data_IF_303810590089
#
_entry.id   IF_303810590089
#
_cell.length_a   1.000
_cell.length_b   1.000
_cell.length_c   1.000
_cell.angle_alpha   90.00
_cell.angle_beta   90.00
_cell.angle_gamma   90.00
#
_symmetry.space_group_name_H-M   'P 1'
#
loop_
_entity.id
_entity.type
_entity.pdbx_description
1 polymer ?
#
# COMPACT_ATOMS: atom_id res chain seq x y z
N UNK A 1 21.93 -13.42 -11.04
CA UNK A 1 20.63 -12.42 -12.32
C UNK A 1 19.59 -12.00 -11.44
N UNK A 2 19.26 -10.88 -12.17
CA UNK A 2 18.17 -9.87 -11.82
C UNK A 2 17.08 -10.46 -12.08
N UNK A 3 16.17 -9.84 -10.04
CA UNK A 3 15.36 -10.24 -9.25
C UNK A 3 14.38 -9.75 -10.33
N UNK A 4 12.73 -10.77 -10.77
CA UNK A 4 12.21 -9.99 -11.96
C UNK A 4 10.96 -8.88 -11.50
N UNK A 5 11.23 -9.08 -9.77
CA UNK A 5 10.33 -7.34 -9.40
C UNK A 5 10.25 -7.78 -7.86
N UNK A 6 10.36 -6.80 -7.02
CA UNK A 6 10.27 -6.47 -5.38
C UNK A 6 9.31 -7.13 -4.63
N UNK A 7 9.01 -7.81 -4.07
CA UNK A 7 7.94 -8.10 -3.20
C UNK A 7 7.72 -7.08 -2.01
N UNK A 8 6.37 -6.65 -1.98
CA UNK A 8 6.14 -5.74 -0.67
C UNK A 8 4.69 -6.62 -0.13
N UNK A 9 4.52 -6.13 1.28
CA UNK A 9 3.01 -6.01 1.82
C UNK A 9 2.50 -5.15 2.19
N UNK A 10 1.50 -4.41 1.81
CA UNK A 10 0.32 -3.52 2.43
C UNK A 10 -0.37 -3.68 3.46
N UNK A 11 -0.51 -3.13 4.37
CA UNK A 11 -1.62 -3.53 5.24
C UNK A 11 -2.52 -2.39 5.54
N UNK A 12 -3.84 -2.32 6.05
CA UNK A 12 -4.72 -1.12 6.17
C UNK A 12 -5.14 -0.83 7.99
N UNK A 13 -4.06 -1.55 8.78
CA UNK A 13 -3.90 -1.82 10.18
C UNK A 13 -5.34 -2.09 10.15
N UNK A 14 -5.66 -3.25 9.84
CA UNK A 14 -7.32 -4.13 10.16
C UNK A 14 -7.25 -5.23 10.63
N UNK A 15 -7.87 -5.21 11.33
CA UNK A 15 -8.10 -7.03 12.35
C UNK A 15 -9.19 -6.75 13.24
N UNK A 16 -9.73 -7.50 13.70
CA UNK A 16 -10.81 -7.62 15.01
C UNK A 16 -10.57 -7.01 16.09
N UNK A 17 -9.24 -7.02 16.71
CA UNK A 17 -8.73 -6.74 18.02
C UNK A 17 -8.76 -5.22 18.05
N UNK A 18 -9.17 -4.47 19.18
CA UNK A 18 -8.88 -3.32 19.29
C UNK A 18 -7.52 -2.23 18.88
N UNK A 19 -7.82 -1.48 18.59
CA UNK A 19 -7.05 -0.46 17.69
C UNK A 19 -5.80 0.11 18.80
N UNK A 20 -5.01 -0.20 19.72
CA UNK A 20 -4.02 -0.42 20.37
C UNK A 20 -3.18 -1.63 20.27
N UNK A 21 -4.08 -2.91 20.11
CA UNK A 21 -3.55 -4.31 20.35
C UNK A 21 -2.86 -4.26 18.40
N UNK A 22 -3.86 -3.76 16.90
CA UNK A 22 -3.76 -3.70 16.17
C UNK A 22 -2.78 -2.88 15.58
N UNK A 23 -2.40 -1.77 16.10
CA UNK A 23 -1.27 -1.12 15.80
C UNK A 23 0.31 -2.01 16.41
N UNK A 24 0.36 -2.37 17.29
CA UNK A 24 1.36 -3.36 17.63
C UNK A 24 1.70 -4.39 17.41
N UNK A 25 0.37 -5.42 16.89
CA UNK A 25 0.60 -6.41 16.03
C UNK A 25 1.00 -5.82 13.96
N UNK A 26 0.52 -4.37 13.95
CA UNK A 26 1.59 -4.24 13.13
C UNK A 26 2.47 -4.26 12.92
N UNK A 27 2.90 -3.42 13.88
CA UNK A 27 4.48 -3.04 14.16
C UNK A 27 5.17 -4.32 14.11
N UNK A 28 4.78 -5.86 14.68
CA UNK A 28 5.59 -6.77 14.54
C UNK A 28 5.02 -7.52 13.13
N UNK A 29 3.99 -7.20 12.40
CA UNK A 29 3.98 -7.50 10.86
C UNK A 29 4.95 -7.41 10.11
N UNK A 30 5.81 -5.95 10.10
CA UNK A 30 6.05 -5.13 9.20
C UNK A 30 7.74 -5.92 9.80
N UNK A 31 7.89 -5.93 11.00
CA UNK A 31 8.95 -6.89 11.08
C UNK A 31 9.44 -8.52 11.19
N UNK A 32 8.43 -8.91 10.93
CA UNK A 32 8.19 -10.37 10.26
C UNK A 32 8.13 -10.49 8.79
N UNK A 33 7.86 -9.36 8.39
CA UNK A 33 7.54 -9.44 6.51
C UNK A 33 9.22 -9.14 6.44
N UNK A 34 10.45 -8.39 6.90
CA UNK A 34 11.86 -7.83 7.03
C UNK A 34 12.38 -9.44 7.16
N UNK A 35 12.55 -10.30 8.44
CA UNK A 35 12.79 -11.28 8.81
C UNK A 35 12.41 -12.20 7.55
N UNK A 36 11.11 -12.54 6.56
CA UNK A 36 11.10 -13.20 5.22
C UNK A 36 11.61 -12.52 4.31
N UNK A 37 12.16 -11.46 4.26
CA UNK A 37 13.34 -11.14 3.14
C UNK A 37 11.94 -9.69 2.25
N UNK A 38 10.89 -9.83 2.56
CA UNK A 38 10.37 -8.46 1.90
C UNK A 38 10.84 -7.62 1.63
N UNK A 39 10.83 -6.51 0.82
CA UNK A 39 11.73 -5.37 0.32
C UNK A 39 10.75 -4.43 0.73
N UNK A 40 9.57 -4.31 0.83
CA UNK A 40 9.05 -3.23 0.87
C UNK A 40 7.54 -3.49 2.14
N UNK A 41 7.39 -2.37 3.16
CA UNK A 41 5.84 -2.80 3.86
C UNK A 41 5.84 -1.25 3.71
N UNK A 42 4.09 -1.36 3.31
CA UNK A 42 3.41 -0.03 2.90
C UNK A 42 2.28 -0.19 4.05
N UNK A 43 1.49 1.14 4.43
CA UNK A 43 0.88 1.33 5.51
C UNK A 43 -0.09 2.38 4.96
N UNK A 44 -1.67 1.70 4.46
CA UNK A 44 -2.36 2.81 4.38
C UNK A 44 -3.50 3.81 5.50
N UNK A 45 -3.45 5.16 4.69
CA UNK A 45 -4.35 5.74 5.61
C UNK A 45 -5.69 5.97 5.35
N UNK A 46 -6.27 6.03 7.05
CA UNK A 46 -7.85 5.91 7.24
C UNK A 46 -8.36 6.64 8.10
N UNK A 47 -9.65 7.13 8.09
CA UNK A 47 -9.81 8.39 9.19
C UNK A 47 -11.32 7.74 9.73
N UNK A 48 -11.22 7.59 10.69
CA UNK A 48 -12.34 7.50 12.02
C UNK A 48 -13.26 6.21 11.97
N UNK A 49 -13.52 5.69 10.77
CA UNK A 49 -13.73 4.65 10.82
C UNK A 49 -13.18 3.27 10.70
N UNK A 50 -13.25 2.60 12.22
CA UNK A 50 -12.84 0.95 11.71
C UNK A 50 -12.72 0.00 11.20
N UNK A 51 -14.14 0.34 10.49
CA UNK A 51 -13.83 -0.87 9.33
C UNK A 51 -13.25 -0.91 8.24
N UNK A 52 -12.90 0.18 7.79
CA UNK A 52 -12.23 0.58 6.31
C UNK A 52 -9.85 0.39 6.71
N UNK A 53 -9.85 0.30 8.06
CA UNK A 53 -8.07 0.70 8.41
C UNK A 53 -8.51 1.57 9.95
N UNK A 54 -7.61 1.89 10.57
CA UNK A 54 -7.40 2.17 12.04
C UNK A 54 -6.59 3.23 12.21
N UNK A 55 -5.56 3.63 10.91
CA UNK A 55 -4.08 4.13 10.74
C UNK A 55 -4.64 5.65 10.21
N UNK A 56 -4.81 6.99 11.42
CA UNK A 56 -5.59 8.09 10.81
C UNK A 56 -3.79 8.76 10.67
N UNK A 57 -2.54 8.16 11.04
CA UNK A 57 -1.52 9.25 10.80
C UNK A 57 -0.07 7.82 10.28
N UNK A 58 -0.28 7.70 8.94
CA UNK A 58 0.76 6.59 8.72
C UNK A 58 2.71 7.05 9.00
N UNK A 59 2.92 8.05 8.79
CA UNK A 59 4.08 8.47 9.51
C UNK A 59 4.54 8.54 10.42
N UNK A 60 3.66 8.18 11.63
CA UNK A 60 4.13 8.16 13.16
C UNK A 60 4.23 6.54 13.20
N UNK A 61 3.36 6.20 12.27
CA UNK A 61 3.80 4.67 13.13
C UNK A 61 4.87 4.29 11.92
N UNK A 62 5.23 4.83 10.95
CA UNK A 62 6.56 4.22 10.09
C UNK A 62 7.68 4.99 10.59
N UNK A 63 7.73 5.58 11.65
CA UNK A 63 8.98 6.17 12.33
C UNK A 63 9.16 5.09 13.43
N UNK A 64 7.77 4.48 14.06
CA UNK A 64 8.29 3.53 15.17
C UNK A 64 8.84 2.19 14.40
N UNK A 65 8.22 1.90 13.00
CA UNK A 65 8.66 1.04 12.60
C UNK A 65 10.20 1.16 12.07
N UNK A 66 10.94 1.94 11.86
CA UNK A 66 12.11 2.61 11.54
C UNK A 66 13.11 1.94 12.25
N UNK A 67 12.09 2.35 13.85
CA UNK A 67 13.38 1.96 14.43
C UNK A 67 13.38 0.42 15.22
N UNK A 68 12.98 -0.34 14.39
CA UNK A 68 12.88 -1.92 14.70
C UNK A 68 12.83 -2.28 13.50
N UNK A 69 13.07 -2.14 12.21
CA UNK A 69 13.67 -2.40 11.40
C UNK A 69 14.87 -1.72 10.88
N UNK A 70 15.67 -2.64 9.77
CA UNK A 70 16.89 -2.07 9.23
C UNK A 70 16.74 -1.84 7.81
N UNK A 71 16.40 -2.77 7.01
CA UNK A 71 16.34 -3.07 5.58
C UNK A 71 15.40 -2.76 4.77
N UNK A 72 14.30 -3.28 5.04
CA UNK A 72 12.51 -3.40 4.58
C UNK A 72 12.37 -1.44 3.98
N UNK A 73 12.10 -0.81 3.12
CA UNK A 73 11.75 0.28 2.70
C UNK A 73 10.00 0.20 3.32
N UNK A 74 9.98 1.00 4.03
CA UNK A 74 8.67 2.06 4.88
C UNK A 74 7.97 3.23 3.70
N UNK A 75 6.58 1.97 3.06
CA UNK A 75 6.40 2.89 2.54
C UNK A 75 4.67 3.36 2.84
N UNK A 76 4.24 4.47 2.39
CA UNK A 76 2.57 4.72 2.76
C UNK A 76 2.14 4.64 1.31
N UNK A 77 0.53 3.85 1.65
CA UNK A 77 0.11 3.20 0.50
C UNK A 77 -1.50 3.95 0.77
N UNK A 78 -1.97 5.16 0.17
CA UNK A 78 -1.47 6.21 0.47
C UNK A 78 -1.41 7.29 1.35
N UNK A 79 -0.80 8.32 1.82
CA UNK A 79 -1.23 9.52 2.37
C UNK A 79 -2.22 10.40 1.81
N UNK A 80 -3.61 10.36 1.90
CA UNK A 80 -4.75 11.26 1.57
C UNK A 80 -4.45 12.78 1.59
N UNK A 81 -3.27 13.44 0.29
CA UNK A 81 -3.14 14.34 0.37
C UNK A 81 -4.42 15.57 0.42
N UNK A 82 -5.28 16.15 -0.28
CA UNK A 82 -6.08 16.95 -0.28
C UNK A 82 -6.33 16.74 1.60
N UNK A 83 -7.00 16.41 2.46
CA UNK A 83 -6.65 16.56 4.16
C UNK A 83 -5.72 17.15 4.58
N UNK A 84 -4.33 16.96 4.07
CA UNK A 84 -3.38 17.26 4.84
C UNK A 84 -2.89 18.69 4.19
N UNK A 85 -1.74 19.28 5.44
CA UNK A 85 -1.02 20.01 4.84
C UNK A 85 0.13 19.78 4.24
N UNK A 86 0.53 20.33 2.76
CA UNK A 86 1.55 19.91 2.15
C UNK A 86 3.07 20.06 2.93
N UNK A 87 3.02 20.91 3.36
CA UNK A 87 4.19 21.75 4.32
C UNK A 87 4.31 20.33 5.31
N UNK A 88 3.33 20.46 6.01
CA UNK A 88 4.02 19.23 7.24
C UNK A 88 3.41 17.79 6.93
N UNK A 89 3.40 17.47 6.01
CA UNK A 89 3.82 16.17 5.26
C UNK A 89 5.08 16.29 4.67
N UNK A 90 6.03 17.19 4.43
CA UNK A 90 7.32 17.14 3.89
C UNK A 90 7.91 17.16 4.63
N UNK A 91 7.75 18.16 6.27
CA UNK A 91 8.35 18.21 7.50
C UNK A 91 8.23 16.30 8.18
N UNK A 92 7.69 16.12 7.96
CA UNK A 92 7.16 14.75 9.10
C UNK A 92 8.05 13.27 8.13
N UNK A 93 7.62 13.80 7.12
CA UNK A 93 8.78 12.50 5.99
C UNK A 93 10.05 12.72 6.15
N UNK A 94 10.58 14.61 5.92
CA UNK A 94 11.99 14.47 6.01
C UNK A 94 12.41 13.83 7.29
N UNK A 95 11.62 14.17 8.37
CA UNK A 95 12.08 13.56 9.69
C UNK A 95 12.30 12.23 9.85
N UNK A 96 11.09 11.37 9.02
CA UNK A 96 10.95 10.36 9.31
C UNK A 96 11.97 9.25 8.14
N UNK A 97 12.35 10.17 7.27
CA UNK A 97 12.82 9.41 6.32
C UNK A 97 14.73 9.41 6.81
N UNK A 98 15.16 10.56 7.38
CA UNK A 98 16.41 10.58 8.02
C UNK A 98 16.37 9.36 9.27
N UNK A 99 15.25 9.29 9.81
CA UNK A 99 15.56 8.49 10.58
C UNK A 99 15.06 7.02 10.62
N UNK A 100 14.91 6.69 9.23
CA UNK A 100 14.72 5.59 8.85
C UNK A 100 16.03 5.08 7.61
N UNK A 101 17.25 6.08 7.83
CA UNK A 101 17.96 5.84 6.72
C UNK A 101 18.19 5.97 5.42
N UNK A 102 16.71 6.53 4.75
CA UNK A 102 16.39 6.78 3.42
C UNK A 102 15.69 5.75 2.82
N UNK A 103 15.06 4.94 3.76
CA UNK A 103 14.49 3.91 3.10
C UNK A 103 12.93 4.12 3.19
N UNK A 104 12.33 5.35 3.31
CA UNK A 104 11.02 6.11 3.12
C UNK A 104 10.64 6.03 1.42
N UNK A 105 9.31 5.19 1.36
CA UNK A 105 8.59 5.39 0.10
C UNK A 105 7.40 6.19 0.22
N UNK A 106 7.22 7.49 0.01
CA UNK A 106 6.10 8.11 -0.34
C UNK A 106 4.88 8.49 -0.73
N UNK A 107 4.26 7.74 -0.77
CA UNK A 107 3.06 7.27 -1.68
C UNK A 107 1.50 8.45 -0.83
N UNK A 108 1.49 8.77 -2.14
CA UNK A 108 0.37 9.91 -2.26
C UNK A 108 -1.03 10.13 -2.86
N UNK A 109 -2.18 10.13 -2.40
CA UNK A 109 -3.35 10.14 -3.13
C UNK A 109 -4.43 10.56 -2.98
N UNK A 110 -5.54 11.28 -3.92
CA UNK A 110 -6.71 12.05 -3.92
C UNK A 110 -7.83 11.79 -2.58
N UNK A 111 -7.80 10.07 -2.38
CA UNK A 111 -8.57 9.94 -1.77
C UNK A 111 -10.23 9.12 -2.00
N UNK A 112 -10.92 8.85 -1.42
CA UNK A 112 -12.09 8.38 -1.89
C UNK A 112 -13.48 8.25 -1.31
N UNK A 113 -13.41 8.55 0.05
CA UNK A 113 -14.23 8.22 1.01
C UNK A 113 -14.83 9.98 1.72
N UNK A 114 -16.22 10.40 0.83
CA UNK A 114 -16.50 11.75 0.45
C UNK A 114 -17.05 11.89 2.66
N UNK A 115 -17.65 11.32 3.22
CA UNK A 115 -17.84 11.53 4.45
C UNK A 115 -16.54 12.13 5.73
N UNK A 116 -15.70 11.07 5.15
CA UNK A 116 -14.03 11.70 5.78
C UNK A 116 -13.64 13.02 5.47
N UNK A 117 -13.74 13.78 3.90
CA UNK A 117 -13.79 15.02 3.81
C UNK A 117 -14.65 15.73 4.48
N UNK A 118 -15.88 15.51 4.53
CA UNK A 118 -16.88 16.50 5.14
C UNK A 118 -16.51 16.64 6.40
N UNK A 119 -16.16 15.24 7.44
CA UNK A 119 -15.85 15.34 8.90
C UNK A 119 -14.47 16.55 8.75
N UNK A 120 -13.45 16.37 7.87
CA UNK A 120 -12.38 17.69 7.79
C UNK A 120 -12.97 19.11 7.10
N UNK A 121 -14.18 19.33 6.90
CA UNK A 121 -14.64 20.41 6.50
C UNK A 121 -13.87 20.42 5.15
N UNK A 122 -13.76 19.59 4.41
CA UNK A 122 -13.30 19.88 3.19
C UNK A 122 -14.02 19.35 1.79
N UNK A 123 -14.38 19.78 0.69
CA UNK A 123 -15.24 19.74 -0.03
C UNK A 123 -14.47 18.37 -1.54
N UNK A 124 -15.14 17.37 -1.19
CA UNK A 124 -14.68 15.99 -2.10
C UNK A 124 -14.54 16.30 -3.21
N UNK A 125 -15.57 16.99 -3.83
CA UNK A 125 -15.14 17.54 -5.67
C UNK A 125 -14.03 17.78 -6.15
N UNK A 126 -13.87 18.96 -5.16
CA UNK A 126 -12.30 19.66 -5.16
C UNK A 126 -11.07 19.02 -5.20
N UNK A 127 -11.24 17.34 -4.75
CA UNK A 127 -9.91 16.64 -3.96
C UNK A 127 -8.96 16.69 -5.27
N UNK A 128 -9.38 16.18 -6.68
CA UNK A 128 -8.45 16.45 -7.83
C UNK A 128 -7.60 17.32 -8.03
N UNK A 129 -7.95 18.84 -7.83
CA UNK A 129 -7.28 20.27 -7.94
C UNK A 129 -6.27 20.03 -6.36
N UNK A 130 -6.54 20.13 -5.45
CA UNK A 130 -6.02 19.80 -3.89
C UNK A 130 -5.17 19.18 -4.09
N UNK A 131 -5.45 17.88 -4.56
CA UNK A 131 -3.86 16.84 -4.99
C UNK A 131 -3.13 17.58 -5.63
N UNK A 132 -3.41 18.16 -6.99
CA UNK A 132 -2.76 18.57 -7.76
C UNK A 132 -1.67 19.79 -7.17
N UNK A 133 -2.05 20.46 -6.52
CA UNK A 133 -2.13 22.00 -5.60
C UNK A 133 -0.78 21.73 -4.44
N UNK A 134 -1.32 20.54 -3.84
CA UNK A 134 -0.64 19.58 -2.25
C UNK A 134 0.76 19.43 -3.15
N UNK A 135 0.64 18.07 -4.03
CA UNK A 135 1.65 17.60 -4.69
C UNK A 135 2.56 18.57 -5.01
N UNK A 136 2.42 19.58 -6.07
CA UNK A 136 3.51 20.79 -6.03
C UNK A 136 3.95 21.48 -5.23
N UNK A 137 3.27 21.87 -3.92
CA UNK A 137 3.82 22.11 -2.96
C UNK A 137 4.96 20.87 -2.29
N UNK A 138 3.94 20.12 -2.11
CA UNK A 138 5.34 19.14 -1.53
C UNK A 138 6.43 18.76 -1.98
N UNK A 139 6.41 18.17 -3.68
CA UNK A 139 7.35 18.41 -4.33
C UNK A 139 8.83 19.45 -4.14
N UNK A 140 7.88 20.42 -4.48
CA UNK A 140 9.32 21.76 -4.29
C UNK A 140 9.89 21.69 -2.88
N UNK A 141 8.91 21.60 -1.84
CA UNK A 141 9.43 21.33 -0.80
C UNK A 141 10.65 20.44 -0.23
N UNK A 142 10.37 19.35 -0.86
CA UNK A 142 11.38 17.83 -0.48
C UNK A 142 12.86 18.59 -1.76
N UNK A 143 12.34 18.86 -2.36
CA UNK A 143 13.65 19.40 -3.57
C UNK A 143 14.29 20.55 -2.98
N UNK A 144 13.89 21.21 -2.59
CA UNK A 144 14.82 22.59 -1.55
C UNK A 144 14.42 23.64 -1.70
N UNK A 145 13.48 24.15 -2.77
CA UNK A 145 13.00 24.76 -3.03
C UNK A 145 13.02 26.15 -2.38
N UNK A 146 13.28 27.59 -2.41
CA UNK A 146 12.74 28.62 -1.25
C UNK A 146 10.76 28.16 -1.12
N UNK A 147 10.35 28.69 -0.05
CA UNK A 147 8.85 28.83 0.51
C UNK A 147 8.73 29.86 1.14
N UNK A 148 7.71 30.44 0.52
CA UNK A 148 7.01 31.87 1.07
C UNK A 148 7.54 32.91 0.73
N UNK A 149 7.35 34.10 1.19
CA UNK A 149 8.01 34.98 1.10
C UNK A 149 9.63 35.20 1.53
N UNK A 150 9.80 34.85 2.61
CA UNK A 150 10.96 34.55 3.60
C UNK A 150 12.22 33.34 2.68
N UNK A 151 11.56 33.17 1.87
CA UNK A 151 12.30 32.25 1.26
C UNK A 151 12.91 30.89 1.97
N UNK A 152 12.33 30.54 3.06
CA UNK A 152 12.99 29.49 3.95
C UNK A 152 12.72 28.20 3.48
N UNK A 153 13.69 27.15 3.38
CA UNK A 153 13.53 26.10 3.18
C UNK A 153 13.25 24.62 4.16
N UNK A 154 12.95 23.79 3.33
CA UNK A 154 12.56 22.66 4.21
C UNK A 154 14.20 22.19 5.27
N UNK A 155 13.66 21.54 6.81
CA UNK A 155 14.51 21.19 7.61
C UNK A 155 13.48 20.03 8.23
N UNK A 156 14.51 18.78 8.44
CA UNK A 156 16.01 18.52 7.71
C UNK A 156 15.45 18.13 6.10
N UNK A 157 16.68 18.67 5.50
CA UNK A 157 16.70 18.71 3.82
C UNK A 157 16.59 17.29 3.19
N UNK A 158 15.85 16.63 2.61
CA UNK A 158 15.19 15.47 1.80
C UNK A 158 15.40 15.52 0.09
N UNK A 159 16.55 16.34 -0.42
CA UNK A 159 16.12 15.85 -1.95
C UNK A 159 15.93 14.25 -2.52
N UNK A 160 16.54 13.51 -1.87
CA UNK A 160 16.21 12.44 -2.54
C UNK A 160 15.41 11.98 -2.11
N UNK A 161 14.95 12.11 -1.16
CA UNK A 161 13.30 11.51 -1.14
C UNK A 161 12.08 11.96 -2.13
N UNK A 162 12.07 13.36 -3.02
CA UNK A 162 11.69 13.61 -4.07
C UNK A 162 11.46 12.75 -5.52
N UNK A 163 12.68 11.81 -5.51
CA UNK A 163 12.93 10.49 -6.20
C UNK A 163 11.69 9.38 -5.96
N UNK A 164 11.64 9.32 -4.67
CA UNK A 164 11.29 8.34 -4.41
C UNK A 164 9.71 8.52 -3.84
N UNK A 165 9.15 9.48 -4.83
CA UNK A 165 7.75 9.62 -4.67
C UNK A 165 7.05 8.68 -5.64
N UNK A 166 5.24 8.27 -4.86
CA UNK A 166 4.37 7.45 -5.42
C UNK A 166 3.43 8.16 -5.63
N UNK A 167 2.24 7.66 -6.91
CA UNK A 167 1.54 8.06 -6.58
C UNK A 167 -0.02 6.91 -7.13
N UNK A 168 -1.11 6.82 -6.60
CA UNK A 168 -2.37 6.08 -6.65
C UNK A 168 -3.10 7.18 -7.44
N UNK A 169 -3.12 7.17 -8.62
CA UNK A 169 -4.12 7.62 -9.28
C UNK A 169 -4.43 7.39 -11.23
N UNK A 170 -5.34 7.70 -11.40
CA UNK A 170 -5.48 7.05 -12.75
C UNK A 170 -4.88 8.50 -14.02
N UNK A 171 -4.02 9.26 -13.73
CA UNK A 171 -3.72 9.93 -14.44
C UNK A 171 -1.92 9.57 -15.05
N UNK A 172 -1.68 8.34 -15.51
CA UNK A 172 -0.60 7.27 -15.48
C UNK A 172 0.25 8.50 -16.14
N UNK A 173 0.05 9.14 -17.43
CA UNK A 173 1.21 10.07 -18.01
C UNK A 173 1.52 11.12 -17.11
N UNK A 174 0.77 11.70 -16.26
CA UNK A 174 1.44 13.04 -15.40
C UNK A 174 2.25 12.44 -14.44
N UNK A 175 2.09 11.43 -13.68
CA UNK A 175 2.59 10.49 -12.68
C UNK A 175 4.09 10.32 -13.39
N UNK A 176 4.53 9.60 -15.03
CA UNK A 176 5.22 9.55 -15.55
C UNK A 176 6.23 10.21 -15.98
N UNK A 177 5.59 12.16 -16.28
CA UNK A 177 6.32 12.79 -16.25
C UNK A 177 6.99 13.82 -15.14
N UNK A 178 6.20 13.44 -14.05
CA UNK A 178 7.03 14.07 -12.84
C UNK A 178 7.93 12.84 -12.15
N UNK A 179 8.30 11.58 -13.33
CA UNK A 179 9.07 10.90 -12.69
C UNK A 179 8.91 9.93 -10.72
N UNK A 180 7.60 10.20 -10.74
CA UNK A 180 6.91 9.54 -9.92
C UNK A 180 6.76 8.06 -9.91
N UNK A 181 6.78 7.12 -8.55
CA UNK A 181 6.29 5.61 -9.13
C UNK A 181 4.88 5.31 -9.00
N UNK A 182 3.91 4.97 -10.08
CA UNK A 182 2.86 4.68 -9.74
C UNK A 182 2.47 3.07 -9.32
N UNK A 183 1.74 3.56 -8.30
CA UNK A 183 0.49 2.72 -7.58
C UNK A 183 -0.61 2.50 -8.11
N UNK A 184 -0.58 0.94 -8.49
CA UNK A 184 -1.60 0.49 -9.58
C UNK A 184 -2.74 -0.68 -8.42
N UNK A 185 -3.76 -0.42 -7.74
CA UNK A 185 -4.98 -1.46 -7.29
C UNK A 185 -6.40 -1.27 -7.54
N UNK A 186 -6.70 -2.34 -7.19
CA UNK A 186 -8.38 -2.44 -8.01
C UNK A 186 -9.29 -1.93 -6.89
N UNK A 187 -9.14 -1.00 -6.76
CA UNK A 187 -10.36 -0.23 -5.55
C UNK A 187 -11.43 -0.15 -6.03
N UNK A 188 -12.22 -0.21 -7.17
CA UNK A 188 -13.38 -0.29 -7.97
C UNK A 188 -13.65 -1.54 -9.07
N UNK A 189 -14.72 -2.45 -9.27
CA UNK A 189 -15.33 -2.85 -9.97
C UNK A 189 -15.27 -2.24 -11.36
N UNK A 190 -15.15 -3.50 -12.66
CA UNK A 190 -14.97 -3.04 -13.65
C UNK A 190 -13.96 -2.35 -13.91
N UNK A 191 -12.90 -1.98 -13.44
CA UNK A 191 -11.70 -1.06 -14.27
C UNK A 191 -10.45 -2.03 -14.62
N UNK A 192 -10.83 -2.74 -16.11
CA UNK A 192 -10.23 -3.09 -16.96
C UNK A 192 -8.91 -2.84 -17.23
N UNK A 193 -8.82 -1.68 -16.82
CA UNK A 193 -7.55 -0.39 -16.71
C UNK A 193 -6.55 -0.46 -16.30
N UNK A 194 -5.95 -1.58 -15.74
CA UNK A 194 -4.89 -1.47 -14.89
C UNK A 194 -4.00 -1.87 -15.58
N UNK A 195 -3.91 -2.72 -16.33
CA UNK A 195 -2.83 -3.29 -17.68
C UNK A 195 -2.80 -1.86 -18.70
N UNK A 196 -3.31 -1.42 -19.12
CA UNK A 196 -3.79 -0.23 -19.60
C UNK A 196 -3.02 0.92 -18.80
N UNK A 197 -3.14 1.35 -17.45
CA UNK A 197 -3.24 2.43 -17.14
C UNK A 197 -1.62 1.81 -16.68
N UNK A 198 -1.23 0.91 -16.95
CA UNK A 198 0.39 0.92 -16.52
C UNK A 198 0.87 0.92 -17.96
N UNK A 199 1.08 0.26 -18.78
CA UNK A 199 1.51 0.70 -20.46
C UNK A 199 1.55 2.10 -20.57
N UNK A 200 0.18 2.88 -20.42
CA UNK A 200 0.39 4.35 -20.54
C UNK A 200 1.58 5.22 -20.15
N UNK A 201 1.46 4.71 -18.52
CA UNK A 201 2.28 5.37 -17.63
C UNK A 201 4.03 4.71 -18.42
N UNK A 202 4.15 3.23 -18.59
CA UNK A 202 5.42 2.93 -19.08
C UNK A 202 5.71 4.15 -20.55
N UNK A 203 4.56 3.96 -21.31
CA UNK A 203 5.01 4.40 -22.97
C UNK A 203 5.39 6.14 -22.38
N UNK A 204 5.07 6.88 -21.51
CA UNK A 204 5.08 7.88 -20.92
C UNK A 204 6.51 8.48 -20.16
N UNK A 205 6.65 7.50 -19.62
CA UNK A 205 8.27 7.81 -18.63
C UNK A 205 9.59 7.80 -19.70
N UNK A 206 10.17 9.33 -19.60
CA UNK A 206 10.96 9.45 -19.56
C UNK A 206 12.23 10.18 -19.25
N UNK A 207 12.25 9.81 -17.79
CA UNK A 207 12.90 9.98 -16.60
C UNK A 207 14.33 9.01 -16.94
N UNK A 208 15.26 9.43 -16.44
CA UNK A 208 16.86 8.53 -16.32
C UNK A 208 16.53 7.27 -15.38
N UNK A 209 16.45 6.37 -15.44
CA UNK A 209 16.46 4.53 -14.63
C UNK A 209 15.25 4.45 -15.40
N UNK A 210 14.79 3.72 -14.56
CA UNK A 210 13.56 2.23 -15.08
C UNK A 210 12.09 2.70 -14.52
N UNK A 211 11.22 2.84 -15.09
CA UNK A 211 10.14 3.44 -14.84
C UNK A 211 9.24 2.48 -13.48
N UNK A 212 8.87 2.98 -12.34
CA UNK A 212 8.38 2.12 -11.21
C UNK A 212 7.04 1.77 -11.29
N UNK A 213 6.20 0.70 -10.91
CA UNK A 213 4.93 0.45 -10.67
C UNK A 213 4.94 -0.75 -9.94
N UNK A 214 4.06 -0.26 -8.39
CA UNK A 214 3.87 -1.00 -7.39
C UNK A 214 2.16 -1.46 -7.73
N UNK A 215 2.01 -2.61 -8.00
CA UNK A 215 1.05 -3.34 -8.48
C UNK A 215 0.33 -4.29 -7.08
N UNK A 216 -0.21 -3.94 -6.10
CA UNK A 216 -1.36 -3.75 -5.25
C UNK A 216 -2.32 -4.99 -5.68
N UNK A 217 -2.19 -6.02 -4.66
CA UNK A 217 -3.56 -7.58 -4.73
C UNK A 217 -3.42 -8.00 -3.51
N UNK A 218 -4.71 -7.91 -2.81
CA UNK A 218 -5.33 -9.08 -2.07
C UNK A 218 -4.87 -10.62 -2.99
N UNK A 219 -4.11 -11.01 -1.44
CA UNK A 219 -3.42 -12.43 -2.12
C UNK A 219 -3.58 -12.99 -0.45
N UNK A 220 -4.67 -14.36 -0.47
CA UNK A 220 -4.98 -14.68 0.36
C UNK A 220 -4.80 -16.92 0.15
N UNK A 221 -3.60 -16.90 0.55
CA UNK A 221 -3.14 -18.60 -0.05
C UNK A 221 -4.34 -19.33 1.26
N UNK A 222 -4.57 -19.97 0.77
CA UNK A 222 -5.36 -21.31 1.86
C UNK A 222 -5.46 -22.79 1.26
N UNK A 223 -5.63 -23.71 1.63
CA UNK A 223 -6.38 -25.09 1.46
C UNK A 223 -6.45 -25.46 -0.04
N UNK A 224 -7.60 -24.91 0.11
CA UNK A 224 -8.40 -24.77 -1.35
C UNK A 224 -9.01 -23.41 -1.56
N UNK A 225 -9.62 -22.86 -3.15
CA UNK A 225 -10.49 -21.44 -3.34
C UNK A 225 -11.77 -21.48 -2.78
N UNK A 226 -12.32 -22.49 -2.25
CA UNK A 226 -13.53 -22.73 -1.72
C UNK A 226 -13.62 -22.35 0.20
N UNK A 227 -12.71 -22.91 0.51
CA UNK A 227 -12.53 -22.55 2.23
C UNK A 227 -12.20 -21.50 2.35
N UNK A 228 -10.76 -20.63 1.36
CA UNK A 228 -10.60 -19.25 1.51
C UNK A 228 -12.46 -18.43 1.53
N UNK A 229 -12.82 -18.52 0.41
CA UNK A 229 -14.32 -18.25 0.29
C UNK A 229 -15.29 -17.69 0.76
N UNK A 230 -15.06 -19.39 1.60
CA UNK A 230 -16.03 -19.40 2.66
C UNK A 230 -15.52 -18.75 3.94
N UNK A 231 -14.61 -18.37 4.02
CA UNK A 231 -13.66 -17.48 5.07
C UNK A 231 -13.87 -15.78 4.98
N UNK A 232 -14.30 -15.66 3.58
CA UNK A 232 -13.70 -14.01 3.38
C UNK A 232 -15.41 -13.64 3.33
N UNK A 233 -16.10 -14.74 3.05
CA UNK A 233 -17.18 -13.68 2.80
C UNK A 233 -18.14 -12.96 3.49
N UNK A 234 -17.83 -13.29 4.56
CA UNK A 234 -18.59 -11.45 5.35
C UNK A 234 -18.01 -10.48 5.31
N UNK A 235 -16.19 -10.64 4.89
CA UNK A 235 -15.37 -9.63 4.77
C UNK A 235 -15.60 -8.78 3.35
N UNK A 236 -16.27 -9.70 2.85
CA UNK A 236 -16.07 -8.85 1.36
C UNK A 236 -17.49 -8.24 0.77
N UNK A 237 -18.93 -8.90 1.14
CA UNK A 237 -19.71 -8.48 1.40
C UNK A 237 -19.80 -6.82 2.10
N UNK A 238 -19.22 -6.89 3.47
CA UNK A 238 -18.97 -5.58 4.19
C UNK A 238 -18.33 -4.67 3.19
N UNK A 239 -17.27 -4.84 2.73
CA UNK A 239 -16.13 -4.05 1.71
C UNK A 239 -17.16 -3.82 0.66
N UNK A 240 -17.97 -4.90 0.06
CA UNK A 240 -18.75 -4.09 -1.41
C UNK A 240 -19.54 -3.16 -1.04
N UNK A 241 -20.44 -3.44 0.02
CA UNK A 241 -21.59 -2.73 0.34
C UNK A 241 -21.07 -1.04 0.46
N UNK A 242 -19.91 -1.21 1.27
CA UNK A 242 -19.10 0.11 1.28
C UNK A 242 -18.82 1.26 0.20
N UNK A 243 -18.03 -0.23 -0.53
CA UNK A 243 -17.59 0.80 -2.04
C UNK A 243 -18.87 1.24 -2.72
N UNK A 244 -20.16 0.70 -2.98
CA UNK A 244 -21.32 0.68 -3.17
C UNK A 244 -21.80 2.52 -2.95
N UNK A 245 -22.02 2.31 -1.55
CA UNK A 245 -22.39 3.65 -0.85
C UNK A 245 -21.57 4.63 -1.08
N UNK A 246 -20.06 4.51 -1.17
CA UNK A 246 -19.09 5.45 -1.58
C UNK A 246 -18.98 5.82 -3.13
N UNK A 247 -19.57 4.85 -4.09
CA UNK A 247 -20.28 5.69 -5.63
C UNK A 247 -21.51 5.78 -5.51
N UNK A 248 -22.13 6.00 -4.60
CA UNK A 248 -23.96 6.12 -4.89
C UNK A 248 -24.91 5.17 -5.45
N UNK A 249 -24.14 4.07 -5.50
CA UNK A 249 -24.72 2.66 -5.88
C UNK A 249 -25.47 1.97 -4.78
N UNK A 250 -26.53 0.89 -5.63
CA UNK A 250 -27.11 -0.13 -4.45
C UNK A 250 -25.96 -0.88 -3.60
N UNK A 251 -26.27 -1.43 -2.55
CA UNK A 251 -25.61 -2.33 -2.10
C UNK A 251 -25.89 -3.47 -2.80
N UNK A 252 -24.91 -4.55 -3.11
CA UNK A 252 -25.28 -6.05 -3.54
C UNK A 252 -26.58 -6.97 -2.92
N UNK A 253 -27.46 -6.74 -3.22
CA UNK A 253 -28.76 -7.48 -2.64
C UNK A 253 -28.53 -9.48 -2.27
N UNK A 254 -28.09 -9.35 -3.14
CA UNK A 254 -27.75 -10.90 -3.36
C UNK A 254 -25.92 -11.86 -3.85
N UNK A 255 -25.30 -11.53 -3.21
CA UNK A 255 -24.00 -11.81 -3.74
C UNK A 255 -23.71 -13.02 -4.00
N UNK A 256 -22.97 -13.52 -4.61
CA UNK A 256 -22.29 -14.85 -5.57
C UNK A 256 -20.61 -14.13 -5.38
N UNK A 257 -20.33 -15.22 -3.70
CA UNK A 257 -19.16 -14.53 -2.79
C UNK A 257 -17.67 -14.54 -3.78
N UNK A 258 -17.82 -15.75 -4.62
CA UNK A 258 -16.52 -15.86 -6.15
C UNK A 258 -16.50 -15.24 -6.44
N UNK A 259 -17.73 -14.12 -7.57
CA UNK A 259 -17.88 -13.15 -8.24
C UNK A 259 -17.51 -11.94 -7.41
N UNK A 260 -17.66 -11.67 -6.33
CA UNK A 260 -17.48 -10.21 -5.48
C UNK A 260 -15.71 -10.49 -5.66
N UNK A 261 -14.78 -11.38 -5.02
CA UNK A 261 -13.88 -11.53 -4.92
C UNK A 261 -13.08 -11.43 -6.25
N UNK A 262 -13.63 -12.32 -7.14
CA UNK A 262 -12.83 -11.82 -8.55
C UNK A 262 -13.10 -10.66 -9.09
N UNK A 263 -14.02 -9.88 -8.41
CA UNK A 263 -14.47 -8.38 -9.33
C UNK A 263 -13.53 -7.33 -8.40
N UNK A 264 -13.31 -7.45 -6.97
CA UNK A 264 -11.98 -7.13 -6.30
C UNK A 264 -10.81 -7.61 -6.13
N UNK A 265 -10.67 -8.20 -7.22
CA UNK A 265 -9.28 -8.87 -7.99
C UNK A 265 -8.55 -9.87 -6.58
N UNK A 266 -9.27 -10.37 -5.97
CA UNK A 266 -8.79 -11.16 -4.74
C UNK A 266 -8.30 -12.60 -4.96
N UNK A 267 -6.69 -12.44 -4.70
CA UNK A 267 -6.05 -13.89 -5.50
C UNK A 267 -6.27 -14.56 -4.31
N UNK A 268 -6.51 -15.91 -4.11
CA UNK A 268 -6.96 -17.09 -3.60
C UNK A 268 -7.19 -18.46 -3.94
N UNK A 269 -6.95 -19.10 -3.07
CA UNK A 269 -6.55 -20.70 -3.12
C UNK A 269 -5.41 -21.37 -2.88
N UNK A 270 -4.98 -22.27 -3.25
CA UNK A 270 -3.78 -22.99 -3.04
C UNK A 270 -2.36 -21.86 -3.93
N UNK A 271 -1.40 -22.00 -2.80
CA UNK A 271 -0.14 -21.59 -3.83
C UNK A 271 -0.28 -21.03 -4.93
N UNK A 272 -0.11 -22.91 -5.97
CA UNK A 272 -0.21 -22.91 -7.12
C UNK A 272 -1.46 -22.54 -7.97
N UNK A 273 -2.72 -21.88 -7.64
CA UNK A 273 -4.03 -21.34 -8.19
C UNK A 273 -3.38 -19.51 -8.37
N UNK A 274 -2.54 -19.09 -7.29
CA UNK A 274 -2.56 -17.95 -7.28
C UNK A 274 -1.22 -17.64 -7.86
N UNK A 275 -0.37 -18.78 -7.66
CA UNK A 275 1.20 -18.48 -9.27
C UNK A 275 0.70 -18.64 -10.38
N UNK A 276 -0.62 -19.30 -10.91
CA UNK A 276 -1.07 -18.99 -11.95
C UNK A 276 -1.95 -17.90 -12.03
N UNK A 277 -2.69 -17.48 -11.26
CA UNK A 277 -3.32 -16.25 -11.22
C UNK A 277 -2.94 -14.80 -11.60
N UNK A 278 -1.69 -14.89 -11.18
CA UNK A 278 -0.39 -13.73 -11.32
C UNK A 278 0.40 -13.70 -12.44
N UNK A 279 0.69 -15.39 -12.96
CA UNK A 279 1.27 -15.48 -14.36
C UNK A 279 0.27 -15.14 -15.15
N UNK A 280 -1.18 -15.06 -15.42
CA UNK A 280 -2.65 -14.42 -16.23
C UNK A 280 -2.77 -13.11 -16.14
N UNK A 281 -2.14 -12.73 -14.96
CA UNK A 281 -2.52 -10.92 -14.74
C UNK A 281 -1.54 -9.99 -15.60
N UNK A 282 -1.96 -9.17 -16.86
CA UNK A 282 -1.16 -8.44 -17.71
C UNK A 282 -0.70 -7.60 -16.95
N UNK A 283 -1.51 -6.75 -15.82
CA UNK A 283 -0.72 -5.77 -15.48
C UNK A 283 0.14 -6.49 -14.15
N UNK A 284 0.16 -7.43 -13.94
CA UNK A 284 1.54 -8.00 -13.38
C UNK A 284 3.09 -7.88 -14.28
N UNK A 285 2.84 -8.44 -15.20
CA UNK A 285 4.14 -8.74 -16.50
C UNK A 285 4.66 -6.87 -16.48
N UNK A 286 4.04 -5.90 -16.27
CA UNK A 286 4.27 -4.18 -16.29
C UNK A 286 4.84 -4.20 -14.50
N UNK A 287 5.07 -4.79 -14.15
CA UNK A 287 4.98 -4.45 -12.27
C UNK A 287 6.17 -4.44 -12.20
N UNK A 288 6.83 -3.57 -10.98
CA UNK A 288 8.57 -3.48 -10.49
C UNK A 288 8.29 -3.80 -9.47
N UNK A 289 7.15 -4.01 -8.86
CA UNK A 289 6.98 -3.99 -7.25
C UNK A 289 5.76 -4.92 -7.11
N UNK A 290 5.60 -6.25 -6.70
CA UNK A 290 4.50 -6.78 -6.05
C UNK A 290 4.45 -6.50 -4.62
N UNK A 291 3.05 -5.79 -4.49
CA UNK A 291 2.43 -5.30 -3.36
C UNK A 291 1.35 -6.10 -2.76
N UNK A 292 1.51 -7.10 -1.78
CA UNK A 292 0.33 -7.91 -1.68
C UNK A 292 -0.23 -7.71 0.42
N UNK A 293 -1.69 -7.51 -0.16
CA UNK A 293 -2.23 -7.25 1.09
C UNK A 293 -3.10 -8.63 1.76
N UNK A 294 -2.52 -8.95 2.67
CA UNK A 294 -2.83 -10.64 3.67
C UNK A 294 -3.90 -10.58 4.21
N UNK A 295 -4.62 -8.70 4.69
CA UNK A 295 -5.36 -8.80 5.80
C UNK A 295 -6.51 -8.22 4.97
N UNK A 296 -7.77 -8.93 5.93
CA UNK A 296 -9.19 -8.67 5.92
C UNK A 296 -9.63 -7.97 7.16
N UNK A 297 -11.01 -7.45 7.40
CA UNK A 297 -11.75 -7.12 8.59
C UNK A 297 -11.41 -8.35 9.69
N UNK A 298 -11.58 -9.55 9.27
CA UNK A 298 -11.77 -10.67 9.92
C UNK A 298 -10.26 -11.58 10.40
N UNK A 299 -9.36 -11.06 9.44
CA UNK A 299 -8.03 -11.50 9.73
C UNK A 299 -7.27 -11.46 10.69
N UNK A 300 -7.20 -12.50 11.90
CA UNK A 300 -6.31 -12.18 12.93
C UNK A 300 -4.86 -12.24 13.04
N UNK A 301 -4.15 -11.38 13.49
CA UNK A 301 -2.59 -11.11 13.53
C UNK A 301 -1.37 -12.85 13.17
N UNK A 302 -1.87 -13.75 13.70
CA UNK A 302 -1.54 -15.04 13.58
C UNK A 302 -1.78 -15.30 12.12
N UNK A 303 -3.17 -14.92 11.42
CA UNK A 303 -3.15 -15.81 10.00
C UNK A 303 -2.42 -14.65 9.03
N UNK A 304 -2.16 -13.82 8.89
CA UNK A 304 -1.69 -12.33 8.56
C UNK A 304 0.45 -12.70 8.38
N UNK A 305 0.30 -13.59 9.28
CA UNK A 305 1.69 -14.04 9.52
C UNK A 305 2.19 -15.31 8.67
N UNK A 306 0.86 -16.05 8.73
CA UNK A 306 0.82 -18.08 8.35
C UNK A 306 0.84 -17.43 6.32
N UNK A 307 0.22 -16.10 6.40
CA UNK A 307 0.09 -16.07 4.82
C UNK A 307 1.09 -15.14 4.26
N UNK A 308 1.96 -14.31 4.98
CA UNK A 308 3.01 -13.77 4.75
C UNK A 308 4.72 -14.87 4.74
N UNK A 309 4.07 -15.69 5.43
CA UNK A 309 5.15 -17.32 4.98
C UNK A 309 4.87 -17.73 3.52
N UNK A 310 3.63 -18.29 3.81
CA UNK A 310 3.11 -18.97 2.74
C UNK A 310 3.83 -18.10 1.18
N UNK A 311 3.36 -16.50 1.25
CA UNK A 311 3.78 -15.83 -0.17
C UNK A 311 5.43 -16.07 -0.15
N UNK A 312 6.29 -15.88 1.08
CA UNK A 312 7.66 -15.88 0.88
C UNK A 312 8.23 -17.06 0.84
N UNK A 313 7.65 -18.19 1.01
CA UNK A 313 8.35 -19.23 0.93
C UNK A 313 7.97 -20.41 -0.38
N UNK A 314 6.86 -20.46 -1.03
CA UNK A 314 6.03 -21.03 -2.05
C UNK A 314 5.25 -19.81 -3.01
N UNK A 315 4.99 -18.97 -2.98
CA UNK A 315 4.13 -18.24 -3.93
C UNK A 315 5.27 -17.30 -4.59
N UNK A 316 5.85 -16.63 -3.83
CA UNK A 316 6.75 -15.67 -4.30
C UNK A 316 8.48 -15.99 -5.00
N UNK A 317 8.85 -16.96 -4.81
CA UNK A 317 9.89 -17.82 -5.37
C UNK A 317 9.59 -18.49 -6.41
N UNK A 318 8.28 -19.12 -6.77
CA UNK A 318 7.83 -19.72 -7.74
C UNK A 318 7.33 -18.77 -9.10
N UNK A 319 7.22 -17.36 -8.72
CA UNK A 319 7.37 -16.15 -9.79
C UNK A 319 8.72 -16.03 -9.69
N UNK A 320 9.93 -16.31 -9.17
CA UNK A 320 11.35 -15.71 -10.03
C UNK A 320 11.90 -14.97 -8.47
N UNK A 321 11.00 -14.42 -7.46
CA UNK A 321 11.95 -13.78 -6.10
C UNK A 321 12.67 -14.46 -5.56
N UNK A 322 13.47 -13.66 -5.29
CA UNK A 322 14.61 -14.01 -4.11
C UNK A 322 14.83 -12.96 -3.03
N UNK A 323 15.15 -13.09 -1.83
CA UNK A 323 15.04 -12.39 -0.79
C UNK A 323 16.10 -11.30 -1.10
N UNK A 324 16.00 -10.58 -0.47
CA UNK A 324 17.61 -9.66 -0.84
C UNK A 324 18.76 -9.96 -0.25
N UNK A 325 19.64 -9.67 -0.70
CA UNK A 325 21.21 -10.73 0.21
C UNK A 325 21.18 -9.86 1.62
N UNK A 326 21.04 -10.36 2.74
CA UNK A 326 21.18 -9.84 3.70
C UNK A 326 20.49 -10.32 4.91
N UNK A 327 19.38 -10.96 3.92
CA UNK A 327 18.07 -11.58 5.26
C UNK A 327 18.45 -13.00 5.53
N UNK A 328 19.43 -13.70 5.32
CA UNK A 328 19.34 -15.32 5.55
C UNK A 328 19.59 -16.12 6.81
N UNK A 329 20.07 -14.51 7.90
CA UNK A 329 19.72 -15.25 9.18
C UNK A 329 18.32 -15.05 9.97
N UNK A 330 17.18 -16.07 9.64
CA UNK A 330 16.57 -15.66 10.12
C UNK A 330 16.37 -16.20 10.92
N UNK A 331 15.93 -15.71 12.90
CA UNK A 331 16.03 -16.29 13.68
C UNK A 331 14.62 -17.08 13.30
N UNK A 332 13.90 -17.96 13.86
CA UNK A 332 12.91 -18.79 13.91
C UNK A 332 11.96 -17.42 14.41
N UNK A 333 10.78 -17.12 14.15
CA UNK A 333 10.04 -16.51 14.70
C UNK A 333 9.07 -17.34 16.00
N UNK A 334 10.15 -17.55 17.14
CA UNK A 334 9.50 -17.87 18.72
C UNK A 334 8.91 -17.21 19.53
N UNK A 335 7.40 -17.37 19.31
CA UNK A 335 6.72 -16.48 20.22
C UNK A 335 7.22 -15.94 21.58
N UNK A 336 7.47 -14.97 21.46
CA UNK A 336 7.77 -14.60 22.68
C UNK A 336 6.19 -13.92 23.57
N UNK A 337 6.17 -13.87 24.83
CA UNK A 337 5.19 -13.33 25.55
C UNK A 337 5.27 -11.82 25.34
N UNK A 338 3.91 -11.37 24.88
CA UNK A 338 4.25 -9.84 25.38
C UNK A 338 3.79 -9.65 26.82
N UNK A 339 4.69 -8.88 27.43
CA UNK A 339 4.38 -8.36 28.76
C UNK A 339 3.00 -7.93 28.87
N UNK A 340 1.88 -8.05 29.75
CA UNK A 340 0.51 -8.00 30.43
C UNK A 340 0.50 -6.26 30.84
#
# INVERSE_FOLDING_TARGET
MTRPFRLGVLTRVYAPEPSPRVLHDTLALIEAAEALGFDSAWVAQHHFGSETGRLPSPLVLLAAAARRTRHIALGTGVIVLPLESALRVAEDAAVLDALADGRLQLGVGAGFEPDVFAAFGRDFDARAARQADALATLRRALEGAPLGPAGVTLQPPAPALAARLWQATGQAEAVAHHGHGLIVARTRPGQDGEATLVARYRGAWRHPGAPRVALVRAVVPGADAASVEAALGPDILHYAARVARASGEPAPAQADIPALLDRFGVLRGTPGDIVAALHGDPAFAGATDLVVQVQTAGTSHRDALRRLEAIAGAIAPALGWTPAAGCTDAVPLTSAPIPT
#
